data_IF_830113077691
#
_entry.id   IF_830113077691
#
_cell.length_a   1.000
_cell.length_b   1.000
_cell.length_c   1.000
_cell.angle_alpha   90.00
_cell.angle_beta   90.00
_cell.angle_gamma   90.00
#
_symmetry.space_group_name_H-M   'P 1'
#
loop_
_entity.id
_entity.type
_entity.pdbx_description
1 polymer ?
#
# COMPACT_ATOMS: atom_id res chain seq x y z
N UNK A 1 15.85 3.75 -36.19
CA UNK A 1 16.00 3.40 -34.73
C UNK A 1 15.56 4.86 -34.05
N UNK A 2 15.69 5.57 -34.30
CA UNK A 2 15.82 6.93 -32.83
C UNK A 2 14.13 7.19 -32.99
N UNK A 3 13.42 7.02 -34.00
CA UNK A 3 11.91 6.95 -33.93
C UNK A 3 11.31 6.23 -33.10
N UNK A 4 11.80 4.59 -32.99
CA UNK A 4 10.99 4.05 -32.31
C UNK A 4 10.86 4.09 -31.23
N UNK A 5 12.15 4.34 -30.59
CA UNK A 5 12.79 5.16 -29.08
C UNK A 5 11.84 5.88 -28.73
N UNK A 6 11.70 7.21 -29.32
CA UNK A 6 11.00 8.07 -28.98
C UNK A 6 9.41 8.34 -29.02
N UNK A 7 8.56 6.98 -30.04
CA UNK A 7 7.67 6.62 -29.73
C UNK A 7 7.19 6.05 -28.30
N UNK A 8 8.26 5.11 -27.79
CA UNK A 8 8.15 4.17 -26.75
C UNK A 8 8.50 4.87 -26.08
N UNK A 9 8.66 6.29 -25.42
CA UNK A 9 9.46 6.76 -24.38
C UNK A 9 8.23 7.84 -23.90
N UNK A 10 7.75 8.27 -25.13
CA UNK A 10 6.35 8.82 -24.64
C UNK A 10 5.23 8.18 -24.67
N UNK A 11 5.63 6.61 -24.96
CA UNK A 11 4.27 6.10 -24.58
C UNK A 11 4.75 5.73 -23.26
N UNK A 12 5.67 5.48 -22.76
CA UNK A 12 6.45 4.81 -21.49
C UNK A 12 5.91 6.18 -19.99
N UNK A 13 6.36 7.26 -20.74
CA UNK A 13 5.79 8.51 -20.06
C UNK A 13 4.82 8.91 -20.00
N UNK A 14 3.91 8.48 -20.82
CA UNK A 14 2.44 8.74 -20.57
C UNK A 14 1.67 7.92 -19.95
N UNK A 15 1.75 6.26 -19.90
CA UNK A 15 1.21 5.17 -18.81
C UNK A 15 1.70 5.47 -17.24
N UNK A 16 3.17 5.51 -17.35
CA UNK A 16 3.93 5.22 -16.29
C UNK A 16 3.65 6.61 -15.67
N UNK A 17 3.34 7.66 -15.77
CA UNK A 17 3.48 9.27 -15.50
C UNK A 17 2.07 9.52 -14.72
N UNK A 18 1.64 10.71 -15.38
CA UNK A 18 0.23 11.18 -14.54
C UNK A 18 -0.90 10.46 -14.16
N UNK A 19 -1.57 9.31 -15.52
CA UNK A 19 -2.34 8.43 -15.81
C UNK A 19 -2.49 7.20 -14.36
N UNK A 20 -0.75 6.72 -14.02
CA UNK A 20 -0.94 5.75 -13.09
C UNK A 20 -1.03 6.35 -12.01
N UNK A 21 -0.49 7.48 -11.31
CA UNK A 21 -0.42 8.07 -10.26
C UNK A 21 -1.78 8.54 -9.92
N UNK A 22 -2.63 9.08 -11.13
CA UNK A 22 -4.21 9.33 -10.99
C UNK A 22 -5.00 8.33 -10.65
N UNK A 23 -4.47 6.98 -10.57
CA UNK A 23 -5.37 5.65 -10.96
C UNK A 23 -4.93 5.13 -9.33
N UNK A 24 -3.72 5.20 -8.95
CA UNK A 24 -3.36 4.94 -7.71
C UNK A 24 -3.65 5.82 -6.10
N UNK A 25 -3.84 7.05 -6.48
CA UNK A 25 -4.09 7.98 -5.74
C UNK A 25 -5.78 8.09 -5.70
N UNK A 26 -6.02 7.86 -6.67
CA UNK A 26 -7.67 8.17 -7.16
C UNK A 26 -8.25 6.39 -6.38
N UNK A 27 -7.48 5.08 -6.31
CA UNK A 27 -8.03 4.51 -5.75
C UNK A 27 -7.57 4.28 -4.21
N UNK A 28 -6.72 4.89 -3.50
CA UNK A 28 -6.60 4.95 -2.11
C UNK A 28 -7.31 6.03 -1.87
N UNK A 29 -7.88 7.16 -2.37
CA UNK A 29 -8.75 8.03 -1.81
C UNK A 29 -10.24 7.21 -1.68
N UNK A 30 -10.63 6.64 -3.15
CA UNK A 30 -12.04 5.55 -2.48
C UNK A 30 -12.05 4.93 -1.88
N UNK A 31 -10.84 3.84 -1.32
CA UNK A 31 -10.55 3.01 -0.25
C UNK A 31 -10.74 3.59 0.92
N UNK A 32 -10.14 4.92 0.90
CA UNK A 32 -9.85 5.73 2.75
C UNK A 32 -11.61 6.61 2.61
N UNK A 33 -12.34 6.76 1.94
CA UNK A 33 -13.58 7.40 1.94
C UNK A 33 -14.49 5.88 2.00
N UNK A 34 -14.50 4.63 1.61
CA UNK A 34 -15.28 3.72 1.21
C UNK A 34 -15.08 3.19 2.92
N UNK A 35 -13.70 3.11 3.26
CA UNK A 35 -13.52 2.44 4.44
C UNK A 35 -13.91 3.60 5.65
N UNK A 36 -14.74 4.65 5.41
CA UNK A 36 -14.88 5.70 6.56
C UNK A 36 -13.71 6.18 7.42
N UNK A 37 -12.35 6.38 6.57
CA UNK A 37 -11.00 6.88 6.97
C UNK A 37 -10.27 6.15 8.40
N UNK A 38 -10.44 4.78 7.71
CA UNK A 38 -9.80 3.38 8.79
C UNK A 38 -8.58 3.61 9.31
N UNK A 39 -7.59 4.57 8.07
CA UNK A 39 -5.92 4.44 8.23
C UNK A 39 -5.77 5.43 9.16
N UNK A 40 -6.87 5.81 9.40
CA UNK A 40 -6.72 7.42 10.53
C UNK A 40 -6.97 6.55 12.05
N UNK A 41 -8.54 5.84 11.78
CA UNK A 41 -8.74 5.41 13.29
C UNK A 41 -7.94 4.28 13.36
N UNK A 42 -7.64 3.66 12.76
CA UNK A 42 -7.02 2.01 13.32
C UNK A 42 -5.54 2.48 13.59
N UNK A 43 -4.95 3.29 12.77
CA UNK A 43 -3.54 3.63 13.24
C UNK A 43 -2.63 3.22 14.25
N UNK A 44 -3.43 4.01 15.55
CA UNK A 44 -3.09 3.70 16.97
C UNK A 44 -3.29 2.45 17.24
N UNK A 45 -4.07 1.91 17.25
CA UNK A 45 -4.52 0.64 17.12
C UNK A 45 -3.68 -0.28 16.91
N UNK A 46 -3.42 -0.47 15.47
CA UNK A 46 -2.63 -1.02 15.25
C UNK A 46 -1.22 -0.90 15.21
N UNK A 47 -0.41 0.51 15.77
CA UNK A 47 0.87 0.32 16.11
C UNK A 47 0.92 -0.25 17.96
N UNK A 48 0.05 -0.37 18.11
CA UNK A 48 -0.05 -0.77 19.80
C UNK A 48 0.04 -2.21 19.79
N UNK A 49 -0.58 -3.36 18.39
CA UNK A 49 -0.81 -4.16 18.62
C UNK A 49 0.60 -4.60 17.83
N UNK A 50 0.89 -3.96 17.03
CA UNK A 50 2.34 -4.27 16.22
C UNK A 50 3.29 -4.27 17.14
N UNK A 51 3.46 -4.02 18.57
CA UNK A 51 4.57 -3.72 19.35
C UNK A 51 3.80 -4.17 20.54
N UNK A 52 2.62 -5.17 20.56
CA UNK A 52 2.36 -5.84 21.89
C UNK A 52 2.63 -7.40 21.42
N UNK A 53 3.60 -7.81 22.65
CA UNK A 53 4.05 -9.46 22.47
C UNK A 53 3.18 -10.18 22.73
N UNK A 54 3.23 -11.42 21.20
CA UNK A 54 1.93 -12.08 21.15
C UNK A 54 1.84 -13.31 22.12
N UNK A 55 0.94 -13.20 23.13
CA UNK A 55 0.61 -13.85 24.08
C UNK A 55 -0.39 -14.84 23.85
N UNK A 56 -0.77 -15.28 22.37
CA UNK A 56 -1.17 -16.44 22.00
C UNK A 56 -0.74 -17.78 21.75
N UNK A 57 -0.05 -18.34 22.77
CA UNK A 57 0.16 -19.84 22.56
C UNK A 57 0.01 -20.56 21.75
N UNK A 58 -1.67 -20.05 21.48
CA UNK A 58 -2.83 -21.18 20.09
C UNK A 58 -2.86 -20.34 19.16
N UNK A 59 -1.57 -19.37 18.85
CA UNK A 59 -2.18 -18.85 17.63
C UNK A 59 -1.30 -19.74 16.43
N UNK A 60 -1.52 -19.50 15.42
CA UNK A 60 -1.03 -20.83 14.34
C UNK A 60 -0.42 -19.74 13.44
N UNK A 61 0.65 -18.90 13.99
CA UNK A 61 1.88 -18.21 13.21
C UNK A 61 3.12 -18.13 13.77
N UNK A 62 4.22 -18.79 12.46
CA UNK A 62 5.25 -19.10 13.17
C UNK A 62 5.91 -18.09 13.99
N UNK A 63 5.30 -16.38 13.54
CA UNK A 63 6.66 -15.80 13.59
C UNK A 63 6.06 -14.34 14.53
N UNK A 64 6.28 -13.64 15.25
CA UNK A 64 5.28 -12.30 15.86
C UNK A 64 4.80 -11.48 15.02
N UNK A 65 4.16 -10.66 15.46
CA UNK A 65 3.11 -10.17 14.42
C UNK A 65 4.24 -8.77 14.01
N UNK A 66 5.14 -8.41 15.29
CA UNK A 66 6.19 -7.47 14.53
C UNK A 66 7.46 -8.04 13.41
N UNK A 67 7.93 -9.16 13.74
CA UNK A 67 8.43 -9.56 13.07
C UNK A 67 7.93 -10.11 11.14
N UNK A 68 6.42 -9.92 10.62
CA UNK A 68 5.75 -10.11 9.58
C UNK A 68 5.48 -8.62 9.33
N UNK A 69 5.98 -7.42 9.90
CA UNK A 69 5.48 -6.20 9.69
C UNK A 69 7.15 -5.81 9.16
N UNK A 70 8.10 -6.06 9.18
CA UNK A 70 9.80 -6.47 9.17
C UNK A 70 10.37 -6.73 8.12
#
# INVERSE_FOLDING_TARGET
METVSKVLEQMNQYVWGLPTLLLLVGTGIILTVRLKGLQFSKLLYAHKLAFKKSEDTSSSGDISHFQALM
#
